data_IF_220725500836
#
_entry.id   IF_220725500836
#
_cell.length_a   1.000
_cell.length_b   1.000
_cell.length_c   1.000
_cell.angle_alpha   90.00
_cell.angle_beta   90.00
_cell.angle_gamma   90.00
#
_symmetry.space_group_name_H-M   'P 1'
#
loop_
_entity.id
_entity.type
_entity.pdbx_description
1 polymer ?
#
# COMPACT_ATOMS: atom_id res chain seq x y z
N UNK A 1 -23.35 -6.13 -3.50
CA UNK A 1 -23.19 -5.76 -1.54
C UNK A 1 -22.25 -5.12 -1.29
N UNK A 2 -22.99 -3.97 -0.98
CA UNK A 2 -22.03 -2.86 -0.13
C UNK A 2 -21.36 -3.54 0.78
N UNK A 3 -20.32 -3.21 0.86
CA UNK A 3 -19.29 -3.44 2.33
C UNK A 3 -18.98 -2.75 3.40
N UNK A 4 -19.70 -2.55 3.97
CA UNK A 4 -19.65 -1.62 5.30
C UNK A 4 -18.30 -1.85 6.35
N UNK A 5 -17.35 -0.86 5.74
CA UNK A 5 -16.00 -1.32 6.42
C UNK A 5 -16.02 -1.36 8.14
N UNK A 6 -15.21 -2.19 9.03
CA UNK A 6 -15.75 -1.88 10.19
C UNK A 6 -13.96 -2.02 10.91
N UNK A 7 -13.80 -1.94 12.34
CA UNK A 7 -12.74 -1.87 12.84
C UNK A 7 -12.39 -3.29 13.02
N UNK A 8 -12.98 -4.43 12.55
CA UNK A 8 -12.62 -5.78 13.13
C UNK A 8 -12.13 -6.82 11.52
N UNK A 9 -11.98 -5.43 9.87
CA UNK A 9 -11.34 -5.86 9.09
C UNK A 9 -9.93 -5.65 8.92
N UNK A 10 -9.17 -5.71 7.79
CA UNK A 10 -7.98 -5.21 7.98
C UNK A 10 -8.30 -4.76 6.15
N UNK A 11 -7.24 -3.62 6.05
CA UNK A 11 -7.37 -2.51 4.88
C UNK A 11 -5.67 -2.78 4.50
N UNK A 12 -5.50 -3.45 2.92
CA UNK A 12 -4.20 -3.17 2.40
C UNK A 12 -4.37 -2.36 0.98
N UNK A 13 -3.42 -1.36 1.34
CA UNK A 13 -2.98 -0.61 0.74
C UNK A 13 -2.26 -0.53 -0.07
N UNK A 14 -2.19 -1.11 -1.64
CA UNK A 14 -1.70 -1.51 -2.22
C UNK A 14 -1.09 0.31 -3.56
N UNK A 15 0.23 0.05 -3.66
CA UNK A 15 0.92 1.69 -4.26
C UNK A 15 2.55 1.28 -4.87
N UNK A 16 3.06 0.81 -5.38
CA UNK A 16 4.48 0.75 -5.91
C UNK A 16 5.44 1.59 -5.59
N UNK A 17 4.09 3.13 -6.01
CA UNK A 17 4.52 4.14 -5.37
C UNK A 17 4.98 4.82 -3.84
N UNK A 18 4.09 3.93 -3.64
CA UNK A 18 3.91 4.24 -2.54
C UNK A 18 3.01 5.88 -1.94
N UNK A 19 2.33 6.70 -2.77
CA UNK A 19 1.80 8.08 -2.63
C UNK A 19 1.02 8.12 -3.68
N UNK A 20 0.21 7.17 -3.69
CA UNK A 20 -0.90 7.39 -4.80
C UNK A 20 -2.14 7.72 -3.75
N UNK A 21 -3.00 9.12 -4.22
CA UNK A 21 -3.54 9.37 -3.09
C UNK A 21 -5.18 8.83 -3.11
N UNK A 22 -5.35 7.88 -3.64
CA UNK A 22 -6.35 7.24 -3.49
C UNK A 22 -5.91 6.16 -2.25
N UNK A 23 -4.71 5.65 -2.52
CA UNK A 23 -4.04 4.35 -1.09
C UNK A 23 -4.72 5.13 -0.26
N UNK A 24 -3.57 6.65 0.13
CA UNK A 24 -3.91 7.52 1.11
C UNK A 24 -5.04 7.37 1.73
N UNK A 25 -5.97 8.03 0.94
CA UNK A 25 -7.29 8.12 1.64
C UNK A 25 -8.12 7.00 2.11
N UNK A 26 -7.64 5.82 1.61
CA UNK A 26 -8.28 4.56 2.16
C UNK A 26 -7.71 4.29 3.42
N UNK A 27 -6.32 3.98 3.47
CA UNK A 27 -5.61 4.28 4.90
C UNK A 27 -5.95 4.94 5.67
N UNK A 28 -5.78 6.44 5.38
CA UNK A 28 -6.75 7.16 6.58
C UNK A 28 -7.95 6.93 6.98
N UNK A 29 -8.46 6.53 6.40
CA UNK A 29 -10.44 6.41 6.48
C UNK A 29 -10.29 5.03 7.38
N UNK A 30 -9.35 3.87 7.21
CA UNK A 30 -9.29 2.40 8.06
C UNK A 30 -9.14 2.90 9.03
N UNK A 31 -8.12 3.90 9.70
CA UNK A 31 -7.52 4.32 10.74
C UNK A 31 -8.18 4.77 11.40
N UNK A 32 -9.12 5.61 10.75
CA UNK A 32 -10.46 6.83 11.45
C UNK A 32 -11.17 5.34 11.93
N UNK A 33 -11.55 4.59 11.73
CA UNK A 33 -12.62 3.38 12.01
C UNK A 33 -11.63 2.39 12.76
N UNK A 34 -10.78 2.13 12.89
CA UNK A 34 -9.87 1.71 14.01
C UNK A 34 -9.90 0.45 13.38
N UNK A 35 -9.92 0.03 12.08
CA UNK A 35 -9.40 -1.35 11.21
C UNK A 35 -7.68 -1.40 11.50
N UNK A 36 -7.30 -2.35 10.97
CA UNK A 36 -5.79 -2.77 11.36
C UNK A 36 -5.37 -2.36 9.58
N UNK A 37 -4.54 -1.73 9.44
CA UNK A 37 -3.23 -1.22 8.18
C UNK A 37 -2.47 -1.76 7.81
N UNK A 38 -2.41 -2.33 6.11
CA UNK A 38 -1.53 -2.40 5.86
C UNK A 38 -0.91 -2.08 4.47
N UNK A 39 0.37 -1.18 4.61
CA UNK A 39 0.89 -0.50 3.10
C UNK A 39 1.83 -1.40 2.71
N UNK A 40 1.65 -1.63 1.00
CA UNK A 40 2.47 -2.24 0.14
C UNK A 40 2.96 -1.62 -0.67
N UNK A 41 4.43 -0.52 -0.77
CA UNK A 41 5.16 -0.25 -1.69
C UNK A 41 6.25 -1.03 -2.29
N UNK A 42 6.81 0.15 -2.79
CA UNK A 42 8.28 -0.31 -3.40
C UNK A 42 9.31 0.70 -3.61
N UNK A 43 8.94 1.71 -2.80
CA UNK A 43 10.09 2.80 -2.11
C UNK A 43 10.22 3.14 -0.42
N UNK A 44 11.28 3.09 -0.05
CA UNK A 44 11.23 3.07 1.23
C UNK A 44 10.57 4.54 1.56
N UNK A 45 10.43 4.89 2.96
CA UNK A 45 10.10 5.74 3.92
C UNK A 45 8.91 6.86 2.59
N UNK A 46 8.04 5.62 2.36
CA UNK A 46 6.66 6.44 1.68
C UNK A 46 5.51 7.01 2.25
N UNK A 47 4.33 7.97 1.98
CA UNK A 47 3.68 8.50 2.58
C UNK A 47 2.55 7.17 3.05
N UNK A 48 2.01 6.21 2.02
CA UNK A 48 1.21 4.97 2.45
C UNK A 48 1.72 4.04 3.98
N UNK A 49 3.19 3.99 3.66
CA UNK A 49 4.38 3.72 4.96
C UNK A 49 3.97 3.86 6.43
N UNK A 50 3.81 5.77 6.54
CA UNK A 50 3.89 6.33 7.40
C UNK A 50 2.53 6.24 8.32
N UNK A 51 1.58 5.98 7.50
CA UNK A 51 0.62 6.27 7.41
C UNK A 51 -0.23 4.84 8.12
N UNK A 52 0.12 3.79 7.31
CA UNK A 52 -0.29 2.34 8.02
C UNK A 52 0.67 1.67 9.39
N UNK A 53 -0.11 0.75 9.94
CA UNK A 53 -0.02 -0.18 11.14
C UNK A 53 1.47 -1.17 10.49
N UNK A 54 1.30 -1.25 9.38
CA UNK A 54 2.02 -2.35 8.61
C UNK A 54 2.92 -1.82 7.73
N UNK A 55 4.11 -1.38 7.66
CA UNK A 55 4.70 -1.14 6.15
C UNK A 55 5.42 -2.48 5.85
N UNK A 56 5.09 -2.87 4.62
CA UNK A 56 5.76 -4.03 4.14
C UNK A 56 6.08 -3.14 2.34
N UNK A 57 7.82 -3.00 2.40
CA UNK A 57 8.66 -2.24 1.30
C UNK A 57 9.60 -2.82 1.25
N UNK A 58 9.50 -3.81 0.16
CA UNK A 58 10.53 -4.69 -0.75
C UNK A 58 11.31 -3.60 -2.07
N UNK A 59 12.22 -3.06 -1.24
CA UNK A 59 13.20 -2.13 -2.29
C UNK A 59 13.18 -2.96 -3.64
N UNK A 60 12.89 -2.92 -4.52
CA UNK A 60 13.31 -3.43 -6.00
C UNK A 60 14.17 -2.75 -6.75
N UNK A 61 14.33 -1.41 -6.96
CA UNK A 61 15.10 -0.49 -7.21
C UNK A 61 14.15 -0.30 -8.51
N UNK A 62 15.11 0.50 -9.38
CA UNK A 62 15.18 0.96 -10.95
C UNK A 62 14.19 -0.59 -12.13
N UNK A 63 13.18 0.33 -12.69
CA UNK A 63 12.96 -0.63 -13.44
C UNK A 63 13.75 -0.87 -14.46
N UNK A 64 13.16 -2.23 -15.22
CA UNK A 64 14.24 -2.22 -17.13
C UNK A 64 13.74 -1.40 -17.96
N UNK A 65 12.12 -1.31 -17.67
CA UNK A 65 11.85 0.09 -18.57
C UNK A 65 10.91 1.25 -17.59
N UNK A 66 11.72 2.21 -17.45
CA UNK A 66 11.50 3.40 -16.46
C UNK A 66 10.70 3.71 -16.31
N UNK A 67 10.13 3.38 -15.43
CA UNK A 67 8.43 3.52 -14.69
C UNK A 67 7.35 2.57 -14.35
N UNK A 68 7.98 1.83 -15.46
CA UNK A 68 6.97 0.55 -15.51
C UNK A 68 6.86 -0.30 -14.50
N UNK A 69 6.55 -0.10 -13.17
CA UNK A 69 6.20 -0.63 -12.02
C UNK A 69 5.08 -1.75 -11.81
N UNK A 70 4.82 -2.30 -13.62
CA UNK A 70 4.05 -4.10 -13.70
C UNK A 70 4.80 -4.64 -13.43
N UNK A 71 6.10 -4.62 -13.39
CA UNK A 71 7.34 -5.30 -13.80
C UNK A 71 8.01 -5.79 -12.46
N UNK A 72 8.78 -5.35 -11.81
CA UNK A 72 9.58 -5.90 -10.60
C UNK A 72 8.55 -5.40 -9.49
N UNK A 73 8.09 -4.59 -9.36
CA UNK A 73 7.29 -3.86 -8.36
C UNK A 73 6.02 -4.53 -8.39
N UNK A 74 5.44 -4.82 -9.55
CA UNK A 74 4.33 -5.78 -9.56
C UNK A 74 4.40 -6.99 -9.28
N UNK A 75 5.72 -7.40 -9.94
CA UNK A 75 6.24 -9.20 -9.10
C UNK A 75 6.31 -9.14 -7.48
N UNK A 76 6.98 -8.20 -7.04
CA UNK A 76 6.63 -8.39 -5.53
C UNK A 76 5.09 -7.99 -4.57
N UNK A 77 4.75 -7.41 -5.11
CA UNK A 77 3.28 -6.93 -4.82
C UNK A 77 2.51 -8.45 -4.90
N UNK A 78 2.80 -9.35 -5.59
CA UNK A 78 2.34 -10.93 -5.92
C UNK A 78 2.77 -11.90 -5.08
N UNK A 79 4.20 -11.29 -4.80
CA UNK A 79 5.04 -12.38 -4.03
C UNK A 79 4.92 -12.06 -1.98
N UNK A 80 4.31 -11.32 -1.97
CA UNK A 80 3.79 -10.79 -0.29
C UNK A 80 2.34 -11.01 -0.59
#
# INVERSE_FOLDING_TARGET
>A
KENTLTQRDVVVGIAASGRTPYVIGGLEYANELGATTVALSCNPDSPIADIADIAISPVVGPEALTGSTRLKSGTAQKLV
#
